data_IF_109792066053
#
_entry.id   IF_109792066053
#
_cell.length_a   1.000
_cell.length_b   1.000
_cell.length_c   1.000
_cell.angle_alpha   90.00
_cell.angle_beta   90.00
_cell.angle_gamma   90.00
#
_symmetry.space_group_name_H-M   'P 1'
#
loop_
_entity.id
_entity.type
_entity.pdbx_description
1 polymer ?
#
# COMPACT_ATOMS: atom_id res chain seq x y z
N UNK A 1 -5.97 20.39 2.06
CA UNK A 1 -6.01 19.14 0.87
C UNK A 1 -6.01 19.29 -0.47
N UNK A 2 -7.46 19.53 -1.21
CA UNK A 2 -7.33 20.03 -2.79
C UNK A 2 -5.65 19.90 -3.35
N UNK A 3 -5.47 21.74 -2.84
CA UNK A 3 -4.20 22.13 -3.28
C UNK A 3 -3.34 21.62 -2.98
N UNK A 4 -2.86 20.95 -2.06
CA UNK A 4 -1.86 20.40 -1.62
C UNK A 4 -1.18 18.84 -2.10
N UNK A 5 -3.03 18.32 -2.63
CA UNK A 5 -2.42 16.98 -2.77
C UNK A 5 -2.57 16.69 -4.40
N UNK A 6 -3.21 17.89 -5.10
CA UNK A 6 -3.56 18.12 -6.65
C UNK A 6 -1.64 18.66 -7.03
N UNK A 7 -0.85 19.36 -6.73
CA UNK A 7 0.29 19.96 -7.29
C UNK A 7 0.79 18.82 -6.68
N UNK A 8 1.19 18.08 -5.50
CA UNK A 8 2.59 17.84 -5.01
C UNK A 8 2.49 16.10 -5.77
N UNK A 9 1.30 15.16 -6.52
CA UNK A 9 1.04 14.74 -7.11
C UNK A 9 0.82 14.49 -8.60
N UNK A 10 1.36 15.02 -9.15
CA UNK A 10 0.35 15.42 -9.88
C UNK A 10 -0.97 15.36 -10.77
N UNK A 11 -1.54 15.40 -10.24
CA UNK A 11 -2.97 15.32 -10.60
C UNK A 11 -3.71 15.94 -11.39
N UNK A 12 -2.82 17.19 -11.85
CA UNK A 12 -3.29 17.95 -12.55
C UNK A 12 -2.79 17.66 -13.89
N UNK A 13 -1.92 16.20 -14.37
CA UNK A 13 -1.79 15.56 -15.27
C UNK A 13 -2.92 15.09 -16.10
N UNK A 14 -3.92 14.63 -14.89
CA UNK A 14 -5.16 13.78 -14.97
C UNK A 14 -6.22 14.55 -15.29
N UNK A 15 -6.24 15.17 -13.81
CA UNK A 15 -7.87 16.32 -13.46
C UNK A 15 -7.50 17.19 -13.96
N UNK A 16 -8.32 18.12 -14.43
CA UNK A 16 -8.50 19.78 -13.82
C UNK A 16 -8.98 20.18 -12.62
N UNK A 17 -8.21 21.03 -12.37
CA UNK A 17 -8.58 21.32 -10.29
C UNK A 17 -9.70 21.55 -10.08
N UNK A 18 -11.40 21.79 -10.33
CA UNK A 18 -12.49 21.52 -10.30
C UNK A 18 -13.02 20.16 -10.21
N UNK A 19 -12.64 19.26 -11.01
CA UNK A 19 -13.11 18.04 -11.36
C UNK A 19 -12.28 17.31 -10.37
N UNK A 20 -10.83 17.72 -10.26
CA UNK A 20 -10.50 16.83 -8.93
C UNK A 20 -11.04 17.36 -7.44
N UNK A 21 -11.19 18.66 -7.42
CA UNK A 21 -11.95 19.43 -6.09
C UNK A 21 -13.38 18.48 -5.80
N UNK A 22 -14.21 18.55 -6.82
CA UNK A 22 -15.74 17.63 -6.80
C UNK A 22 -15.47 16.57 -6.76
N UNK A 23 -14.80 15.75 -7.61
CA UNK A 23 -15.23 14.49 -7.64
C UNK A 23 -14.07 13.76 -7.06
N UNK A 24 -13.14 13.79 -6.67
CA UNK A 24 -12.40 12.67 -6.30
C UNK A 24 -11.85 13.48 -4.89
N UNK A 25 -12.06 14.80 -4.36
CA UNK A 25 -11.66 15.10 -2.55
C UNK A 25 -13.17 15.17 -2.09
N UNK A 26 -14.08 15.78 -2.47
CA UNK A 26 -15.38 15.76 -2.12
C UNK A 26 -15.97 14.39 -2.29
N UNK A 27 -16.34 14.14 -3.38
CA UNK A 27 -17.54 13.09 -4.19
C UNK A 27 -16.86 11.87 -3.62
N UNK A 28 -15.72 11.38 -3.13
CA UNK A 28 -15.48 10.37 -2.60
C UNK A 28 -14.50 9.76 -1.23
N UNK A 29 -15.19 11.53 -0.59
CA UNK A 29 -14.78 11.28 0.96
C UNK A 29 -15.64 10.06 1.60
N UNK A 30 -15.13 8.87 2.67
CA UNK A 30 -13.90 9.70 3.18
C UNK A 30 -12.81 9.35 2.77
N UNK A 31 -12.17 8.32 1.64
CA UNK A 31 -11.45 8.23 1.09
C UNK A 31 -9.73 9.65 0.84
N UNK A 32 -8.72 8.99 1.34
CA UNK A 32 -7.96 10.07 0.57
C UNK A 32 -7.66 10.03 -0.85
N UNK A 33 -7.56 11.63 -1.02
CA UNK A 33 -7.82 11.27 -2.94
C UNK A 33 -6.40 10.17 -3.58
N UNK A 34 -5.37 10.11 -3.18
CA UNK A 34 -4.56 9.02 -4.02
C UNK A 34 -4.85 7.41 -3.37
N UNK A 35 -5.73 7.50 -2.15
CA UNK A 35 -6.13 6.58 -1.88
C UNK A 35 -7.46 6.29 -3.35
N UNK A 36 -8.67 7.26 -3.75
CA UNK A 36 -8.97 6.72 -4.52
C UNK A 36 -8.26 6.49 -6.19
N UNK A 37 -7.41 7.01 -6.49
CA UNK A 37 -6.94 6.69 -7.76
C UNK A 37 -6.19 5.85 -7.46
N UNK A 38 -5.43 5.40 -6.38
CA UNK A 38 -4.61 4.04 -6.12
C UNK A 38 -5.63 2.40 -5.85
N UNK A 39 -6.70 2.62 -5.45
CA UNK A 39 -7.75 1.85 -5.42
C UNK A 39 -8.70 1.39 -7.04
N UNK A 40 -8.93 2.58 -7.80
CA UNK A 40 -9.21 2.31 -9.37
C UNK A 40 -8.30 1.72 -10.11
N UNK A 41 -6.88 1.93 -9.98
CA UNK A 41 -5.66 1.53 -10.70
C UNK A 41 -5.22 0.08 -10.27
N UNK A 42 -5.32 -0.15 -9.45
CA UNK A 42 -5.21 -1.34 -8.81
C UNK A 42 -6.45 -2.91 -9.11
N UNK A 43 -7.20 -1.90 -9.23
CA UNK A 43 -8.58 -3.02 -9.31
C UNK A 43 -8.83 -3.33 -11.27
N UNK A 44 -8.18 -2.07 -11.83
CA UNK A 44 -8.21 -2.62 -13.11
C UNK A 44 -7.17 -3.70 -13.74
N UNK A 45 -6.01 -3.67 -12.56
CA UNK A 45 -4.93 -4.75 -12.41
C UNK A 45 -4.95 -5.94 -12.36
N UNK A 46 -6.14 -6.43 -11.26
CA UNK A 46 -6.54 -7.61 -10.68
C UNK A 46 -8.14 -7.82 -11.12
N UNK A 47 -8.75 -6.82 -12.12
CA UNK A 47 -9.86 -6.99 -12.24
C UNK A 47 -10.79 -7.99 -13.13
N UNK A 48 -10.42 -9.01 -12.64
CA UNK A 48 -11.16 -10.61 -13.28
C UNK A 48 -11.26 -11.53 -11.97
N UNK A 49 -11.63 -11.15 -11.04
CA UNK A 49 -11.19 -11.94 -9.15
C UNK A 49 -12.93 -11.23 -8.45
N UNK A 50 -12.91 -11.79 -7.65
CA UNK A 50 -14.57 -11.56 -6.98
C UNK A 50 -14.34 -9.95 -5.61
N UNK A 51 -12.60 -9.48 -5.66
CA UNK A 51 -12.39 -8.18 -5.45
C UNK A 51 -12.48 -6.94 -6.07
N UNK A 52 -13.25 -6.48 -6.10
CA UNK A 52 -13.84 -5.07 -7.12
C UNK A 52 -13.61 -3.86 -6.29
N UNK A 53 -13.58 -2.81 -6.75
CA UNK A 53 -13.55 -1.29 -6.74
C UNK A 53 -15.26 -1.71 -5.48
N UNK A 54 -16.01 -1.99 -6.36
CA UNK A 54 -17.88 -2.11 -5.99
C UNK A 54 -18.14 -2.93 -4.78
N UNK A 55 -17.19 -4.35 -4.35
CA UNK A 55 -16.87 -5.16 -3.16
C UNK A 55 -16.49 -4.02 -2.14
N UNK A 56 -15.73 -3.25 -2.56
CA UNK A 56 -14.88 -2.46 -1.34
C UNK A 56 -15.78 -1.43 -0.80
N UNK A 57 -16.30 -1.19 -1.64
CA UNK A 57 -16.93 0.13 -1.73
C UNK A 57 -18.66 -0.37 -0.63
N UNK A 58 -18.77 -1.88 -0.76
CA UNK A 58 -20.57 -1.97 -0.77
C UNK A 58 -20.58 -3.18 0.45
N UNK A 59 -19.28 -3.87 0.99
CA UNK A 59 -19.53 -4.97 1.69
C UNK A 59 -18.93 -4.34 2.78
N UNK A 60 -19.65 -5.48 4.06
CA UNK A 60 -19.06 -5.18 5.42
C UNK A 60 -18.18 -6.15 5.76
N UNK A 61 -16.71 -5.86 4.99
CA UNK A 61 -16.02 -7.44 6.03
C UNK A 61 -14.49 -6.46 5.86
N UNK A 62 -13.67 -6.75 6.87
CA UNK A 62 -12.32 -6.60 6.82
C UNK A 62 -11.37 -5.68 5.98
N UNK A 63 -11.28 -4.83 5.93
CA UNK A 63 -10.48 -3.47 5.31
C UNK A 63 -11.14 -3.04 3.78
N UNK A 64 -13.03 -2.90 4.07
CA UNK A 64 -13.22 -2.24 3.24
C UNK A 64 -14.17 -1.03 3.64
N UNK A 65 -14.35 -0.03 2.94
CA UNK A 65 -15.37 1.45 3.24
C UNK A 65 -16.45 1.11 3.81
N UNK A 66 -17.22 0.19 3.30
CA UNK A 66 -18.33 0.05 4.04
C UNK A 66 -18.00 0.12 6.10
N UNK A 67 -17.36 -1.40 6.32
CA UNK A 67 -16.59 -1.25 7.60
C UNK A 67 -16.17 -0.89 8.13
N UNK A 68 -14.93 0.43 7.50
CA UNK A 68 -14.76 1.52 7.87
C UNK A 68 -15.69 2.88 8.34
N UNK A 69 -16.93 2.93 7.79
CA UNK A 69 -17.43 3.94 8.07
C UNK A 69 -18.65 3.39 8.97
N UNK A 70 -19.03 2.25 9.08
CA UNK A 70 -19.29 1.52 10.40
C UNK A 70 -18.84 2.02 11.76
N UNK A 71 -17.74 1.83 11.62
CA UNK A 71 -16.75 2.24 12.71
C UNK A 71 -16.21 3.36 13.32
N UNK A 72 -16.48 4.35 12.29
CA UNK A 72 -15.96 5.56 12.42
C UNK A 72 -17.53 6.48 12.59
N UNK A 73 -17.25 7.13 13.92
CA UNK A 73 -18.48 8.00 14.45
C UNK A 73 -18.29 9.41 13.38
N UNK A 74 -19.17 10.05 12.71
CA UNK A 74 -19.77 11.17 11.85
C UNK A 74 -18.87 12.31 12.01
N UNK A 75 -18.39 12.25 13.33
CA UNK A 75 -17.51 13.54 13.95
C UNK A 75 -16.08 12.96 13.58
N UNK A 76 -15.81 12.03 13.30
CA UNK A 76 -14.03 11.70 12.86
C UNK A 76 -13.62 12.37 11.70
N UNK A 77 -12.54 12.90 11.80
CA UNK A 77 -11.82 13.93 10.31
C UNK A 77 -10.96 13.00 9.50
N UNK A 78 -10.66 11.18 10.18
CA UNK A 78 -9.98 10.11 9.88
C UNK A 78 -10.28 9.92 8.16
N UNK A 79 -8.99 10.20 7.20
CA UNK A 79 -9.38 9.55 5.83
C UNK A 79 -8.68 8.05 5.75
N UNK A 80 -9.51 7.36 5.24
CA UNK A 80 -9.14 6.08 4.79
C UNK A 80 -7.87 6.05 3.56
N UNK A 81 -6.87 5.61 4.07
CA UNK A 81 -5.62 5.89 3.70
C UNK A 81 -5.06 4.57 2.75
N UNK A 82 -4.29 4.78 1.66
CA UNK A 82 -4.05 3.24 0.79
C UNK A 82 -3.84 1.69 0.95
N UNK A 83 -3.01 2.31 2.26
CA UNK A 83 -2.67 0.94 2.94
C UNK A 83 -3.86 -0.07 3.14
N UNK A 84 -4.90 0.28 3.36
CA UNK A 84 -6.36 -0.33 3.34
C UNK A 84 -6.64 -1.06 2.17
N UNK A 85 -6.40 -0.41 1.02
CA UNK A 85 -6.36 -1.44 -0.52
C UNK A 85 -5.15 -2.45 -0.35
N UNK A 86 -3.86 -2.21 0.44
CA UNK A 86 -3.21 -3.32 0.28
C UNK A 86 -3.83 -4.58 1.12
N UNK A 87 -4.06 -4.50 2.06
CA UNK A 87 -5.00 -5.29 2.80
C UNK A 87 -5.90 -6.05 2.41
N UNK A 88 -6.65 -5.16 1.72
CA UNK A 88 -8.13 -5.73 1.17
C UNK A 88 -7.99 -6.25 -0.05
N UNK A 89 -6.89 -6.13 -1.11
CA UNK A 89 -6.61 -7.15 -2.24
C UNK A 89 -5.60 -7.90 -2.00
N UNK A 90 -4.90 -8.02 -0.90
CA UNK A 90 -3.94 -8.85 -0.41
C UNK A 90 -3.90 -10.34 -0.71
N UNK A 91 -5.28 -11.19 -0.54
CA UNK A 91 -5.58 -12.29 -0.83
C UNK A 91 -5.31 -12.11 -2.58
N UNK A 92 -5.41 -11.68 -3.16
CA UNK A 92 -5.29 -11.80 -4.83
C UNK A 92 -3.90 -11.22 -4.49
N UNK A 93 -2.97 -10.54 -4.43
CA UNK A 93 -1.72 -10.41 -4.76
C UNK A 93 -1.35 -11.52 -4.32
N UNK A 94 -1.48 -12.47 -3.54
CA UNK A 94 -0.88 -13.36 -2.55
C UNK A 94 -1.00 -14.64 -3.80
N UNK A 95 -2.08 -14.62 -4.65
CA UNK A 95 -2.72 -16.00 -5.00
C UNK A 95 -2.42 -16.05 -6.48
N UNK A 96 -2.66 -14.49 -7.32
CA UNK A 96 -2.81 -13.99 -8.93
C UNK A 96 -0.89 -13.82 -9.20
N UNK A 97 -0.09 -15.57 -9.31
CA UNK A 97 1.09 -15.11 -9.38
C UNK A 97 1.31 -14.91 -10.89
N UNK A 98 -0.55 -14.74 -12.07
CA UNK A 98 0.05 -14.27 -13.33
C UNK A 98 0.10 -12.79 -13.24
N UNK A 99 0.01 -11.86 -12.62
CA UNK A 99 0.12 -10.56 -12.05
C UNK A 99 1.95 -10.88 -11.03
N UNK A 100 2.53 -11.19 -12.17
CA UNK A 100 4.23 -11.40 -11.80
C UNK A 100 4.23 -10.14 -10.54
N UNK A 101 3.99 -9.09 -11.16
CA UNK A 101 4.51 -7.36 -10.25
C UNK A 101 3.50 -7.33 -9.13
N UNK A 102 2.61 -7.34 -9.17
CA UNK A 102 1.73 -7.40 -8.14
C UNK A 102 1.75 -8.05 -6.99
N UNK A 103 2.21 -9.72 -7.37
CA UNK A 103 2.59 -10.84 -6.76
C UNK A 103 4.31 -10.57 -5.80
N UNK A 104 5.03 -10.04 -6.85
CA UNK A 104 6.32 -9.72 -6.19
C UNK A 104 6.61 -8.55 -4.90
N UNK A 105 5.78 -7.25 -5.33
CA UNK A 105 6.16 -6.18 -4.82
C UNK A 105 5.29 -6.45 -3.09
N UNK A 106 4.16 -7.15 -3.42
CA UNK A 106 3.61 -8.08 -2.16
C UNK A 106 4.58 -8.58 -1.54
N UNK A 107 4.91 -9.44 -1.98
CA UNK A 107 5.63 -10.50 -1.07
C UNK A 107 6.54 -10.21 -0.41
N UNK A 108 7.33 -8.82 -1.40
CA UNK A 108 8.40 -8.68 -0.52
C UNK A 108 8.00 -7.22 0.40
N UNK A 109 7.05 -6.76 0.26
CA UNK A 109 6.12 -6.19 1.40
C UNK A 109 5.90 -6.71 2.71
N UNK A 110 5.51 -7.67 2.27
CA UNK A 110 5.07 -8.78 3.72
C UNK A 110 6.35 -9.51 4.23
N UNK A 111 7.42 -10.03 3.38
CA UNK A 111 8.52 -10.00 4.48
C UNK A 111 9.13 -8.72 5.17
N UNK A 112 8.98 -7.72 4.50
CA UNK A 112 9.71 -6.69 5.38
C UNK A 112 8.80 -6.52 6.54
N UNK A 113 7.37 -6.07 6.50
CA UNK A 113 6.83 -6.26 7.50
C UNK A 113 6.92 -7.29 8.72
N UNK A 114 6.87 -8.66 8.26
CA UNK A 114 7.02 -9.53 9.22
C UNK A 114 8.67 -9.31 9.65
N UNK A 115 9.59 -8.90 9.05
CA UNK A 115 10.74 -8.88 9.54
C UNK A 115 11.09 -7.50 10.31
N UNK A 116 10.28 -6.27 10.43
CA UNK A 116 10.14 -5.10 10.97
C UNK A 116 9.10 -6.00 12.81
N UNK A 117 8.18 -6.96 12.31
CA UNK A 117 7.22 -7.38 13.94
C UNK A 117 8.18 -8.21 14.41
N UNK A 118 9.19 -8.86 14.06
CA UNK A 118 10.01 -9.70 14.46
C UNK A 118 11.15 -8.88 15.14
N UNK A 119 11.87 -8.17 14.72
CA UNK A 119 12.73 -6.86 15.75
C UNK A 119 12.24 -6.16 16.61
N UNK A 120 10.90 -5.62 16.76
CA UNK A 120 9.96 -5.17 17.37
C UNK A 120 10.01 -6.20 18.95
N UNK A 121 9.21 -7.71 18.42
CA UNK A 121 9.12 -8.54 19.28
C UNK A 121 10.52 -8.67 19.89
N UNK A 122 11.41 -9.12 19.42
CA UNK A 122 12.98 -9.48 19.62
C UNK A 122 13.65 -8.20 20.72
N UNK A 123 13.28 -7.06 20.76
CA UNK A 123 13.68 -5.68 21.52
C UNK A 123 13.01 -5.29 22.38
N UNK A 124 12.41 -6.24 23.23
CA UNK A 124 11.74 -5.72 24.62
C UNK A 124 10.44 -5.46 24.36
N UNK A 125 9.53 -6.15 23.80
CA UNK A 125 7.97 -5.82 24.01
C UNK A 125 7.09 -4.58 23.81
N UNK A 126 8.03 -3.69 24.46
CA UNK A 126 6.82 -2.52 24.40
C UNK A 126 7.55 -1.58 23.48
N UNK A 127 7.86 -1.85 22.15
CA UNK A 127 7.66 -0.94 21.03
C UNK A 127 9.12 -0.60 20.99
N UNK A 128 10.06 -1.35 20.53
CA UNK A 128 11.96 -0.84 19.88
C UNK A 128 11.40 0.62 19.17
N UNK A 129 10.05 0.43 18.77
CA UNK A 129 9.66 1.62 17.60
C UNK A 129 8.42 2.27 18.53
N UNK A 130 7.67 1.97 19.23
CA UNK A 130 6.46 2.45 19.62
C UNK A 130 5.21 2.20 18.98
N UNK A 131 4.02 2.03 19.04
CA UNK A 131 3.44 1.35 18.53
C UNK A 131 3.04 2.14 16.75
N UNK A 132 2.88 3.62 17.79
CA UNK A 132 2.46 4.39 16.28
C UNK A 132 3.55 4.81 15.20
N UNK A 133 4.68 4.83 15.75
CA UNK A 133 6.30 4.47 14.73
C UNK A 133 6.08 3.44 14.01
N UNK A 134 5.66 2.23 14.42
CA UNK A 134 5.48 0.96 14.44
C UNK A 134 4.52 1.08 13.12
N UNK A 135 3.00 1.39 13.35
CA UNK A 135 2.17 1.22 12.06
C UNK A 135 2.49 2.19 11.16
N UNK A 136 2.94 3.75 11.02
CA UNK A 136 3.20 4.35 9.65
C UNK A 136 4.46 3.69 8.95
N UNK A 137 5.58 2.71 10.04
CA UNK A 137 6.68 2.09 9.20
C UNK A 137 5.76 1.20 8.42
N UNK A 138 4.56 0.51 8.81
CA UNK A 138 3.54 -0.58 7.82
C UNK A 138 2.78 0.42 6.66
N UNK A 139 2.10 1.40 7.06
CA UNK A 139 1.77 2.47 6.09
C UNK A 139 2.72 2.79 4.98
N UNK A 140 3.82 3.32 5.08
CA UNK A 140 4.76 3.25 4.32
C UNK A 140 5.32 2.13 3.38
N UNK A 141 5.22 0.70 3.71
CA UNK A 141 6.02 -0.39 3.29
C UNK A 141 4.51 -0.78 2.35
N UNK A 142 3.77 -0.19 2.56
CA UNK A 142 2.59 -0.68 2.14
C UNK A 142 2.13 0.35 1.09
N UNK A 143 2.65 1.41 0.96
CA UNK A 143 2.11 2.46 0.15
C UNK A 143 3.25 2.55 -0.86
N UNK A 144 4.79 1.88 -0.45
CA UNK A 144 5.84 1.86 -1.44
C UNK A 144 5.12 0.42 -2.40
N UNK A 145 5.34 -0.45 -1.76
CA UNK A 145 4.49 -1.96 -2.61
C UNK A 145 3.38 -1.35 -3.61
N UNK A 146 2.06 -0.44 -3.13
CA UNK A 146 0.98 -0.20 -4.06
C UNK A 146 1.56 0.33 -5.44
N UNK A 147 2.14 1.50 -5.10
CA UNK A 147 3.20 2.52 -6.17
C UNK A 147 3.88 2.10 -6.77
N UNK A 148 4.80 0.93 -6.84
CA UNK A 148 5.60 0.10 -7.58
C UNK A 148 4.34 -0.50 -7.89
N UNK A 149 3.45 -1.53 -7.60
CA UNK A 149 2.76 -2.03 -8.56
C UNK A 149 1.60 -1.52 -9.30
N UNK A 150 1.73 -0.03 -9.44
CA UNK A 150 1.29 0.62 -10.30
C UNK A 150 2.17 0.93 -11.27
N UNK A 151 3.42 0.71 -11.02
CA UNK A 151 4.31 1.23 -12.29
C UNK A 151 4.05 2.49 -13.25
N UNK A 152 3.73 3.75 -12.44
CA UNK A 152 3.10 5.12 -13.28
C UNK A 152 4.50 5.77 -12.87
N UNK A 153 4.39 6.83 -14.19
CA UNK A 153 5.62 7.47 -14.58
C UNK A 153 4.86 9.02 -13.17
N UNK A 154 3.86 9.07 -13.49
CA UNK A 154 3.19 10.07 -13.06
C UNK A 154 3.14 10.10 -11.03
N UNK A 155 3.10 8.94 -10.74
CA UNK A 155 3.47 8.40 -9.12
C UNK A 155 4.13 7.46 -9.04
N UNK A 156 5.12 8.15 -8.63
CA UNK A 156 6.58 6.96 -8.27
C UNK A 156 5.97 7.09 -6.35
N UNK A 157 6.86 6.01 -5.96
CA UNK A 157 7.00 5.99 -4.59
C UNK A 157 7.98 7.15 -4.14
N UNK A 158 8.08 8.01 -3.92
CA UNK A 158 8.69 9.52 -4.00
C UNK A 158 7.96 10.35 -1.97
N UNK A 159 8.54 10.54 -1.87
CA UNK A 159 8.21 11.68 -0.39
C UNK A 159 7.12 12.15 -0.27
N UNK A 160 6.68 13.17 -2.15
CA UNK A 160 5.54 13.64 -1.89
C UNK A 160 3.94 12.81 -2.22
N UNK A 161 4.21 11.62 -2.81
CA UNK A 161 3.01 11.00 -2.98
C UNK A 161 3.06 10.07 -1.69
N UNK A 162 4.37 9.87 -1.14
CA UNK A 162 4.19 8.79 -0.01
C UNK A 162 3.40 9.75 1.56
N UNK A 163 3.49 10.82 1.85
CA UNK A 163 2.97 12.28 2.37
C UNK A 163 1.41 11.82 2.05
N UNK A 164 1.47 12.56 0.90
CA UNK A 164 -0.40 11.88 0.24
C UNK A 164 -0.97 10.69 0.94
N UNK A 165 0.10 9.37 0.74
CA UNK A 165 -0.77 8.51 1.02
C UNK A 165 -1.14 7.86 2.36
N UNK A 166 0.18 8.41 3.47
CA UNK A 166 0.07 7.86 4.81
C UNK A 166 -0.55 8.53 5.51
N UNK A 167 -0.65 9.73 5.47
CA UNK A 167 -0.34 10.99 6.75
C UNK A 167 -1.12 12.77 6.00
N UNK A 168 -1.04 12.73 5.10
CA UNK A 168 -1.57 13.96 4.57
C UNK A 168 -0.89 15.49 5.35
N UNK A 169 0.15 14.68 5.55
CA UNK A 169 0.72 15.90 6.47
C UNK A 169 0.70 16.23 7.99
N UNK A 170 -0.57 15.47 8.74
CA UNK A 170 -1.11 15.99 10.16
C UNK A 170 0.00 15.39 10.84
N UNK A 171 0.39 14.18 10.35
CA UNK A 171 1.50 13.89 11.35
C UNK A 171 2.76 13.50 10.97
N UNK A 172 3.29 14.77 10.11
CA UNK A 172 4.48 14.67 9.59
C UNK A 172 6.16 14.60 9.71
N UNK A 173 6.22 14.47 11.15
CA UNK A 173 7.27 14.16 11.98
C UNK A 173 7.40 13.00 12.74
N UNK A 174 6.28 12.16 12.59
CA UNK A 174 5.99 10.65 12.70
C UNK A 174 6.25 9.88 11.54
N UNK A 175 5.95 10.41 10.42
CA UNK A 175 6.36 10.02 9.09
C UNK A 175 7.50 9.92 8.39
N UNK A 176 8.40 11.30 8.80
CA UNK A 176 9.54 11.81 8.86
C UNK A 176 10.29 10.24 9.70
N UNK A 177 9.92 10.24 11.04
CA UNK A 177 10.76 9.04 11.59
C UNK A 177 10.69 7.78 11.03
N UNK A 178 9.32 7.42 10.66
CA UNK A 178 9.25 6.25 10.73
C UNK A 178 9.89 5.83 9.16
N UNK A 179 9.91 6.57 7.88
CA UNK A 179 10.84 6.76 6.80
C UNK A 179 11.96 6.80 7.16
N UNK A 180 12.50 7.26 8.12
CA UNK A 180 14.38 7.49 8.39
C UNK A 180 14.52 5.84 9.23
N UNK A 181 13.63 5.26 10.34
CA UNK A 181 13.66 4.11 11.18
C UNK A 181 13.82 2.78 9.42
N UNK A 182 12.66 3.15 8.34
CA UNK A 182 12.68 2.15 6.87
C UNK A 182 14.52 2.11 6.34
N UNK A 183 14.35 3.60 5.92
CA UNK A 183 16.21 3.60 5.52
C UNK A 183 17.07 3.47 6.44
N UNK A 184 17.03 3.89 7.62
CA UNK A 184 18.39 3.38 8.30
C UNK A 184 18.50 1.96 8.59
N UNK A 185 17.01 1.24 8.86
CA UNK A 185 16.96 -0.48 9.42
C UNK A 185 17.40 -0.78 7.74
N UNK A 186 17.84 -0.93 6.53
CA UNK A 186 17.99 -1.11 5.60
C UNK A 186 16.89 -1.61 4.86
N UNK A 187 15.49 -1.41 5.28
CA UNK A 187 14.38 -1.94 4.53
C UNK A 187 13.97 -0.93 2.93
N UNK A 188 14.84 0.30 3.07
CA UNK A 188 14.07 0.93 2.03
C UNK A 188 15.76 1.79 1.49
N UNK A 189 15.73 2.18 0.00
CA UNK A 189 16.67 2.81 -0.88
C UNK A 189 16.26 3.54 -1.57
N UNK A 190 16.34 4.57 -1.36
CA UNK A 190 16.19 5.78 -2.58
C UNK A 190 16.87 5.88 -3.41
N UNK A 191 16.26 5.81 -4.68
CA UNK A 191 16.82 5.82 -6.00
C UNK A 191 16.53 7.03 -6.71
N UNK A 192 18.01 7.87 -6.46
CA UNK A 192 17.42 9.21 -7.33
C UNK A 192 17.32 9.58 -8.72
N UNK A 193 17.47 8.43 -9.33
CA UNK A 193 17.47 8.20 -11.11
C UNK A 193 15.96 8.67 -11.29
N UNK A 194 15.17 7.38 -10.36
CA UNK A 194 13.90 7.77 -10.47
C UNK A 194 13.33 8.13 -9.07
N UNK A 195 13.40 9.11 -8.75
CA UNK A 195 12.96 9.68 -7.60
C UNK A 195 11.65 9.11 -7.00
N UNK A 196 12.52 7.71 -6.68
CA UNK A 196 11.37 6.67 -5.45
C UNK A 196 12.36 5.90 -4.48
N UNK A 197 11.43 5.60 -3.70
CA UNK A 197 11.96 4.35 -2.02
C UNK A 197 11.56 3.36 -3.39
N UNK A 198 12.47 1.90 -3.03
CA UNK A 198 12.60 0.46 -3.31
C UNK A 198 12.44 0.33 -2.52
N UNK A 199 12.40 -1.40 -2.03
CA UNK A 199 12.67 -2.23 -1.05
C UNK A 199 13.96 -2.81 -1.30
N UNK A 200 14.77 -2.79 -0.29
CA UNK A 200 16.08 -3.52 -0.42
C UNK A 200 15.78 -4.59 0.35
N UNK A 201 15.87 -5.32 -0.82
CA UNK A 201 16.20 -6.72 -0.14
C UNK A 201 17.11 -6.97 -0.75
N UNK A 202 18.38 -7.37 0.50
CA UNK A 202 19.16 -8.26 0.40
C UNK A 202 19.19 -9.55 -0.74
N UNK A 203 19.50 -9.61 -1.60
CA UNK A 203 19.27 -11.33 -2.41
C UNK A 203 20.09 -11.91 -1.01
N UNK A 204 19.34 -12.13 -0.30
CA UNK A 204 19.61 -13.56 0.64
C UNK A 204 19.18 -14.49 0.00
N UNK A 205 19.59 -15.79 -0.41
CA UNK A 205 19.59 -16.87 -1.15
C UNK A 205 18.31 -17.63 -1.18
N UNK A 206 17.67 -17.07 0.40
CA UNK A 206 16.64 -17.63 1.19
C UNK A 206 15.23 -16.77 0.78
N UNK A 207 15.40 -15.78 0.32
CA UNK A 207 13.91 -14.68 0.05
C UNK A 207 13.95 -15.25 -1.82
N UNK A 208 14.47 -15.46 -2.32
CA UNK A 208 14.33 -15.86 -3.86
C UNK A 208 14.09 -17.27 -3.86
N UNK A 209 14.43 -18.57 -2.82
CA UNK A 209 13.99 -19.50 -2.48
C UNK A 209 12.51 -19.27 -2.08
N UNK A 210 12.41 -18.56 -0.78
CA UNK A 210 10.68 -18.64 -0.42
C UNK A 210 9.94 -17.93 -1.11
N UNK A 211 10.17 -17.21 -2.55
CA UNK A 211 9.39 -17.04 -3.67
C UNK A 211 9.24 -18.37 -4.22
N UNK A 212 10.21 -18.29 -4.79
CA UNK A 212 9.85 -19.88 -5.45
C UNK A 212 9.38 -20.94 -4.83
N UNK A 213 9.47 -21.04 -3.70
CA UNK A 213 9.10 -22.22 -2.77
C UNK A 213 7.40 -21.83 -3.13
N UNK A 214 6.75 -20.48 -2.98
CA UNK A 214 5.63 -20.43 -3.45
C UNK A 214 4.87 -20.54 -4.08
N UNK A 215 5.66 -20.44 -5.65
CA UNK A 215 5.34 -20.14 -6.77
C UNK A 215 4.92 -21.56 -6.96
N UNK A 216 6.00 -22.57 -6.70
CA UNK A 216 5.94 -24.01 -7.00
C UNK A 216 4.65 -24.48 -6.13
N UNK A 217 4.12 -24.30 -4.71
CA UNK A 217 3.34 -24.58 -3.97
C UNK A 217 2.27 -24.42 -4.51
N UNK A 218 1.95 -23.12 -5.10
CA UNK A 218 0.58 -22.52 -5.85
C UNK A 218 0.09 -22.87 -7.20
N UNK A 219 1.62 -23.45 -7.62
CA UNK A 219 0.95 -24.02 -9.21
C UNK A 219 0.57 -25.82 -8.89
N UNK A 220 1.63 -26.21 -8.00
CA UNK A 220 0.88 -27.44 -7.67
C UNK A 220 -0.64 -27.73 -7.34
N UNK A 221 -1.12 -26.81 -6.26
CA UNK A 221 -2.41 -26.76 -6.04
C UNK A 221 -3.28 -26.21 -7.12
N UNK A 222 -2.90 -25.50 -8.46
CA UNK A 222 -3.74 -25.39 -9.40
C UNK A 222 -3.52 -26.52 -10.27
N UNK A 223 -2.60 -27.74 -10.57
CA UNK A 223 -2.91 -28.42 -11.01
C UNK A 223 -3.43 -29.59 -10.17
N UNK A 224 -3.94 -29.95 -9.35
CA UNK A 224 -4.89 -31.04 -7.97
C UNK A 224 -6.01 -30.53 -8.65
N UNK A 225 -6.43 -29.43 -9.18
CA UNK A 225 -7.67 -28.24 -9.20
C UNK A 225 -8.01 -28.72 -10.74
N UNK A 226 -7.22 -28.89 -11.53
CA UNK A 226 -7.32 -29.70 -13.09
C UNK A 226 -7.82 -30.85 -13.45
N UNK A 227 -7.07 -31.90 -12.48
CA UNK A 227 -7.48 -33.48 -12.62
C UNK A 227 -8.47 -33.78 -11.22
N UNK A 228 -9.66 -33.00 -11.41
CA UNK A 228 -10.81 -33.43 -10.92
C UNK A 228 -12.11 -32.75 -11.61
#
# INVERSE_FOLDING_TARGET
ITERTYNMTNMYTIFDKKDYENIIVKGCFPLAPLTVYTLVKISEKVGQNERTVFTFMSNDEPNTLARFVKNHTENSDTLVSADMIFDYFGYIFEKDISNERCHREYIKAKYLIRKCEKEQADNGGEGFYGDKLYDYMKKIIKSVALLNMLNQTELVANDKCLICMVCLEENKNLYEAAKKALTDGGYLTYRRRSDSYVFRINTDANFEKEIEKRINKVKCSQSEVVEC
#
